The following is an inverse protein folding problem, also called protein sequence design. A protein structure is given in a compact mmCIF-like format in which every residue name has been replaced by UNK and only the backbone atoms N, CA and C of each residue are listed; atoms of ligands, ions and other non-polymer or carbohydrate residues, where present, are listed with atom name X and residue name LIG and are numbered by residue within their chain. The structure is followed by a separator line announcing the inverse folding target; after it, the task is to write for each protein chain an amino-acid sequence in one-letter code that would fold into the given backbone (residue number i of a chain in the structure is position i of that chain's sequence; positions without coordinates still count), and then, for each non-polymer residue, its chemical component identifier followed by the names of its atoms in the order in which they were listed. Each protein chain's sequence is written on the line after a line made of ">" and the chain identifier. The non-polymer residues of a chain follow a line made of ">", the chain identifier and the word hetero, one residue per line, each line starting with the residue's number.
data_IF_680405681467
#
_entry.id   IF_680405681467
#
_cell.length_a   1.000
_cell.length_b   1.000
_cell.length_c   1.000
_cell.angle_alpha   90.00
_cell.angle_beta   90.00
_cell.angle_gamma   90.00
#
_symmetry.space_group_name_H-M   'P 1'
#
loop_
_entity.id
_entity.type
_entity.pdbx_description
1 polymer ?
#
# COMPACT_ATOMS: atom_id res chain seq x y z
N UNK A 1 15.76 42.52 -36.97
CA UNK A 1 14.30 42.30 -36.13
C UNK A 1 14.73 40.49 -35.76
N UNK A 2 15.31 40.08 -35.33
CA UNK A 2 15.70 38.54 -34.95
C UNK A 2 14.30 37.98 -34.27
N UNK A 3 13.87 36.90 -34.96
CA UNK A 3 12.59 35.95 -35.07
C UNK A 3 13.66 35.01 -33.40
N UNK A 4 13.25 35.04 -32.54
CA UNK A 4 13.80 34.14 -31.66
C UNK A 4 12.05 32.93 -31.00
N UNK A 5 12.31 31.85 -31.74
CA UNK A 5 11.32 31.23 -31.34
C UNK A 5 11.58 30.87 -29.53
N UNK A 6 10.46 30.80 -29.03
CA UNK A 6 9.91 30.35 -27.15
C UNK A 6 10.92 29.01 -27.58
N UNK A 7 12.04 29.32 -26.53
CA UNK A 7 12.00 27.71 -25.54
C UNK A 7 11.17 26.87 -25.22
N UNK A 8 11.18 25.35 -25.32
CA UNK A 8 10.04 24.40 -24.94
C UNK A 8 10.38 24.69 -23.51
N UNK A 9 9.19 25.21 -22.29
CA UNK A 9 9.47 24.73 -21.47
C UNK A 9 9.46 23.43 -20.79
N UNK A 10 10.31 22.86 -19.72
CA UNK A 10 10.81 21.88 -19.13
C UNK A 10 9.17 21.25 -18.49
N UNK A 11 8.63 20.04 -19.36
CA UNK A 11 7.63 19.57 -19.10
C UNK A 11 7.96 19.18 -17.38
N UNK A 12 6.72 19.18 -16.00
CA UNK A 12 7.20 19.13 -14.68
C UNK A 12 7.47 17.52 -14.71
N UNK A 13 8.53 16.98 -14.65
CA UNK A 13 8.66 15.49 -14.19
C UNK A 13 7.87 15.30 -13.08
N UNK A 14 6.19 15.23 -13.62
CA UNK A 14 5.65 14.86 -12.09
C UNK A 14 6.36 13.92 -10.95
N UNK A 15 6.38 14.68 -9.97
CA UNK A 15 6.92 13.94 -8.85
C UNK A 15 6.10 12.31 -8.36
N UNK A 16 6.90 11.22 -8.21
CA UNK A 16 6.18 9.97 -7.72
C UNK A 16 4.90 9.86 -6.68
N UNK A 17 4.00 9.73 -7.28
CA UNK A 17 2.41 10.22 -6.56
C UNK A 17 2.64 8.34 -5.35
N UNK A 18 2.68 8.64 -4.08
CA UNK A 18 2.85 7.63 -3.44
C UNK A 18 1.29 7.47 -3.21
N UNK A 19 0.13 6.60 -3.60
CA UNK A 19 -0.45 5.83 -3.26
C UNK A 19 -0.76 5.71 -1.80
N UNK A 20 -1.64 5.52 -1.09
CA UNK A 20 -1.35 4.45 0.04
C UNK A 20 -2.15 3.72 -0.14
N UNK A 21 -1.77 2.50 0.77
CA UNK A 21 -2.31 0.65 0.53
C UNK A 21 -3.74 0.85 1.37
N UNK A 22 -4.60 0.36 0.75
CA UNK A 22 -6.16 -0.03 1.52
C UNK A 22 -5.92 -1.98 1.96
N UNK A 23 -5.48 -2.43 3.41
CA UNK A 23 -5.39 -3.60 3.64
C UNK A 23 -7.00 -3.92 4.14
N UNK A 24 -7.44 -4.86 3.64
CA UNK A 24 -9.13 -5.05 3.62
C UNK A 24 -9.39 -6.91 4.52
N UNK A 25 -9.64 -6.59 5.33
CA UNK A 25 -9.97 -8.03 5.95
C UNK A 25 -11.78 -8.09 6.11
N UNK A 26 -12.27 -9.51 5.61
CA UNK A 26 -13.48 -9.82 6.02
C UNK A 26 -14.11 -10.49 6.92
N UNK A 27 -14.96 -10.47 7.53
CA UNK A 27 -15.59 -11.76 8.13
C UNK A 27 -16.80 -11.46 8.16
N UNK A 28 -17.81 -13.18 8.19
CA UNK A 28 -18.92 -13.04 8.28
C UNK A 28 -19.67 -13.08 9.52
N UNK A 29 -20.54 -11.82 9.94
CA UNK A 29 -20.95 -11.62 11.68
C UNK A 29 -22.41 -11.83 11.37
N UNK A 30 -23.22 -12.19 12.14
CA UNK A 30 -24.37 -12.66 12.65
C UNK A 30 -25.32 -11.58 11.72
N UNK A 31 -25.32 -10.48 11.97
CA UNK A 31 -26.16 -9.47 10.53
C UNK A 31 -25.31 -8.67 9.35
N UNK A 32 -24.81 -10.12 9.00
CA UNK A 32 -23.79 -9.47 7.49
C UNK A 32 -22.77 -9.35 8.08
N UNK A 33 -21.81 -8.98 6.39
CA UNK A 33 -20.68 -9.09 6.64
C UNK A 33 -19.75 -7.84 7.41
N UNK A 34 -19.12 -8.09 8.18
CA UNK A 34 -17.86 -7.21 8.51
C UNK A 34 -16.69 -6.86 8.06
N UNK A 35 -16.60 -5.81 7.65
CA UNK A 35 -15.34 -5.26 7.06
C UNK A 35 -14.30 -4.47 7.82
N UNK A 36 -13.04 -5.12 8.12
CA UNK A 36 -11.91 -4.29 8.67
C UNK A 36 -11.12 -3.66 7.26
N UNK A 37 -10.61 -2.35 7.95
CA UNK A 37 -10.12 -1.64 6.54
C UNK A 37 -9.26 -0.99 6.98
N UNK A 38 -7.84 -0.88 6.50
CA UNK A 38 -6.31 -0.68 7.68
C UNK A 38 -5.30 0.69 6.23
N UNK A 39 -5.50 1.75 6.28
CA UNK A 39 -4.94 2.55 5.38
C UNK A 39 -3.04 2.68 5.99
N UNK A 40 -2.54 1.86 4.91
CA UNK A 40 -0.82 1.97 4.95
C UNK A 40 -0.44 3.19 4.05
N UNK A 41 0.45 4.24 4.61
CA UNK A 41 1.24 4.68 4.03
C UNK A 41 2.38 4.36 3.35
N UNK A 42 2.42 4.71 1.74
CA UNK A 42 3.69 4.57 1.26
C UNK A 42 5.13 5.29 0.79
N UNK A 43 4.09 6.82 0.96
CA UNK A 43 5.79 7.84 0.91
C UNK A 43 6.57 7.61 2.19
N UNK A 44 7.72 7.30 1.08
CA UNK A 44 8.98 6.86 1.93
C UNK A 44 9.50 8.50 2.43
N UNK A 45 9.02 9.22 2.63
CA UNK A 45 9.44 10.61 2.94
C UNK A 45 8.79 10.70 4.26
N UNK A 46 7.64 10.22 4.49
CA UNK A 46 6.56 10.29 5.90
C UNK A 46 7.08 8.96 7.08
N UNK A 47 7.69 9.91 8.12
CA UNK A 47 8.74 9.47 9.71
C UNK A 47 7.64 9.81 10.17
N UNK A 48 7.33 8.82 11.19
CA UNK A 48 6.33 8.56 11.91
C UNK A 48 4.93 8.97 12.17
N UNK A 49 3.98 7.86 12.40
CA UNK A 49 3.93 7.25 13.25
C UNK A 49 2.21 6.68 13.34
N UNK A 50 1.92 5.12 13.10
CA UNK A 50 0.53 4.63 12.99
C UNK A 50 -0.11 4.78 12.09
N UNK A 51 -1.48 3.78 11.30
CA UNK A 51 -1.95 4.03 10.38
C UNK A 51 -2.35 4.99 10.10
N UNK A 52 -2.74 5.47 8.75
CA UNK A 52 -3.51 7.22 8.70
C UNK A 52 -4.92 6.97 8.44
N UNK A 53 -5.34 5.56 8.80
CA UNK A 53 -6.54 5.31 9.17
C UNK A 53 -6.90 3.68 9.00
N UNK A 54 -8.19 3.58 10.33
CA UNK A 54 -8.32 2.00 10.54
C UNK A 54 -10.30 2.18 10.56
N UNK A 55 -10.72 1.34 10.25
CA UNK A 55 -12.41 1.69 9.78
C UNK A 55 -13.09 0.12 9.86
N UNK A 56 -14.23 0.19 10.63
CA UNK A 56 -14.56 -1.25 10.94
C UNK A 56 -16.62 -0.81 9.88
N UNK A 57 -17.06 -1.51 9.10
CA UNK A 57 -17.90 -1.48 8.70
C UNK A 57 -18.99 -2.74 8.62
N UNK A 58 -19.75 -2.31 8.74
CA UNK A 58 -21.04 -3.00 9.46
C UNK A 58 -21.89 -3.07 8.58
N UNK A 59 -23.44 -3.31 8.84
CA UNK A 59 -24.56 -3.25 8.24
C UNK A 59 -25.00 -1.95 8.52
N UNK A 60 -24.70 -1.04 9.89
CA UNK A 60 -25.19 -0.67 10.48
C UNK A 60 -24.31 0.88 9.76
N UNK A 61 -22.72 0.77 9.22
CA UNK A 61 -22.37 1.57 8.80
C UNK A 61 -21.03 1.53 9.58
N UNK A 62 -20.14 2.91 9.46
CA UNK A 62 -18.61 2.73 10.24
C UNK A 62 -18.85 3.04 11.79
N UNK A 63 -17.97 1.87 12.30
CA UNK A 63 -17.60 1.69 13.94
C UNK A 63 -16.14 1.59 13.92
N UNK A 64 -15.86 2.16 15.27
CA UNK A 64 -14.66 2.01 15.40
C UNK A 64 -13.96 3.33 15.51
N UNK A 65 -12.49 3.43 15.28
CA UNK A 65 -10.96 4.29 15.37
C UNK A 65 -11.47 5.16 14.91
N UNK A 66 -11.82 5.27 13.57
CA UNK A 66 -11.65 6.31 12.46
C UNK A 66 -13.49 6.68 11.95
N UNK A 67 -14.15 6.45 12.96
CA UNK A 67 -15.66 6.36 12.76
C UNK A 67 -16.26 8.30 12.24
N UNK A 68 -15.44 8.77 13.26
CA UNK A 68 -15.67 10.64 13.13
C UNK A 68 -14.94 10.78 11.96
N UNK A 69 -14.70 10.04 10.70
CA UNK A 69 -13.77 10.79 9.77
C UNK A 69 -14.68 11.35 8.90
N UNK A 70 -14.93 13.08 8.69
CA UNK A 70 -15.82 13.71 8.28
C UNK A 70 -16.16 13.83 6.77
N UNK A 71 -15.25 13.67 6.01
CA UNK A 71 -14.56 13.09 4.40
C UNK A 71 -15.58 11.69 4.07
N UNK A 72 -15.97 11.03 4.76
CA UNK A 72 -16.95 9.81 3.90
C UNK A 72 -18.30 10.57 3.83
N UNK A 73 -18.59 10.88 3.04
CA UNK A 73 -20.14 10.94 2.64
C UNK A 73 -21.02 9.24 2.60
N UNK A 74 -22.53 9.84 3.01
CA UNK A 74 -23.67 8.35 3.42
C UNK A 74 -22.64 7.34 4.17
N UNK A 75 -22.01 7.54 5.51
CA UNK A 75 -21.73 6.89 6.61
C UNK A 75 -22.47 5.29 6.72
N UNK A 76 -23.59 5.57 6.36
CA UNK A 76 -24.97 4.85 7.22
C UNK A 76 -24.77 3.33 5.82
N UNK A 77 -24.66 4.15 5.09
CA UNK A 77 -24.25 2.62 3.47
C UNK A 77 -23.05 2.02 3.60
N UNK A 78 -22.79 0.84 3.87
CA UNK A 78 -22.01 0.05 3.38
C UNK A 78 -21.18 0.23 2.49
N UNK A 79 -22.18 0.20 1.39
CA UNK A 79 -21.77 -0.41 -0.14
C UNK A 79 -20.66 1.31 -0.58
N UNK A 80 -21.48 2.15 -0.08
CA UNK A 80 -20.56 3.56 -0.37
C UNK A 80 -19.56 4.07 0.00
N UNK A 81 -19.50 3.73 1.60
CA UNK A 81 -18.34 3.48 2.37
C UNK A 81 -16.77 3.04 1.57
N UNK A 82 -17.62 1.61 1.37
CA UNK A 82 -16.25 0.43 1.12
C UNK A 82 -15.71 1.19 -0.29
N UNK A 83 -16.81 1.42 -1.36
CA UNK A 83 -16.61 2.23 -2.66
C UNK A 83 -15.37 3.34 -2.28
N UNK A 84 -15.52 4.06 -1.52
CA UNK A 84 -15.01 5.64 -1.03
C UNK A 84 -13.63 5.28 -0.48
N UNK A 85 -13.39 4.09 0.49
CA UNK A 85 -12.43 3.72 1.04
C UNK A 85 -11.48 3.03 -0.11
N UNK A 86 -12.05 2.15 -1.07
CA UNK A 86 -11.29 0.96 -1.84
C UNK A 86 -10.81 1.75 -3.10
N UNK A 87 -11.01 2.89 -3.12
CA UNK A 87 -10.38 3.99 -4.36
C UNK A 87 -8.79 3.51 -4.30
N UNK A 88 -8.16 3.41 -3.75
CA UNK A 88 -6.74 2.97 -3.73
C UNK A 88 -6.05 1.96 -3.35
N UNK A 89 -5.06 1.00 -4.34
CA UNK A 89 -4.66 0.15 -4.54
C UNK A 89 -4.54 -1.31 -2.61
N UNK A 90 -5.70 -2.03 -2.71
CA UNK A 90 -6.40 -2.77 -1.59
C UNK A 90 -5.41 -4.10 -2.08
N UNK A 91 -4.38 -4.27 -0.60
CA UNK A 91 -4.30 -5.64 -0.10
C UNK A 91 -5.25 -6.72 0.49
N UNK A 92 -5.47 -7.37 0.00
CA UNK A 92 -6.72 -8.42 0.32
C UNK A 92 -5.74 -9.45 1.64
N UNK A 93 -6.62 -9.49 2.82
CA UNK A 93 -5.88 -10.45 3.72
C UNK A 93 -6.09 -12.13 3.04
N UNK A 94 -5.58 -12.88 3.91
CA UNK A 94 -5.32 -14.09 3.62
C UNK A 94 -6.92 -14.91 3.82
N UNK A 95 -7.38 -15.96 2.82
CA UNK A 95 -8.48 -16.13 2.75
C UNK A 95 -9.99 -14.98 2.35
N UNK A 96 -9.51 -14.40 2.00
CA UNK A 96 -10.46 -13.18 1.82
C UNK A 96 -9.80 -12.92 0.25
N UNK A 97 -11.30 -13.31 -0.58
CA UNK A 97 -10.82 -13.72 -2.39
C UNK A 97 -11.48 -11.95 -2.43
N UNK A 98 -11.22 -11.92 -3.67
CA UNK A 98 -12.08 -10.76 -4.87
C UNK A 98 -13.59 -11.18 -4.36
N UNK A 99 -14.29 -12.15 -4.75
CA UNK A 99 -15.49 -12.29 -4.82
C UNK A 99 -16.06 -11.94 -3.93
N UNK A 100 -15.36 -12.06 -2.25
CA UNK A 100 -16.04 -11.55 -1.14
C UNK A 100 -16.11 -10.39 -0.73
N UNK A 101 -15.35 -9.87 -1.39
CA UNK A 101 -15.41 -8.10 -1.17
C UNK A 101 -16.82 -7.89 -2.26
N UNK A 102 -16.54 -8.06 -3.20
CA UNK A 102 -17.48 -7.60 -4.99
C UNK A 102 -19.06 -7.41 -4.91
N UNK A 103 -19.73 -8.17 -3.56
CA UNK A 103 -20.97 -7.93 -3.49
C UNK A 103 -21.22 -6.12 -2.17
N UNK A 104 -19.77 -5.94 -1.84
CA UNK A 104 -20.03 -4.53 -1.15
C UNK A 104 -19.65 -3.21 -2.39
N UNK A 105 -19.05 -3.83 -2.91
CA UNK A 105 -18.39 -2.59 -3.82
C UNK A 105 -18.86 -3.09 -5.39
N UNK A 106 -18.59 -1.86 -6.45
CA UNK A 106 -18.45 -2.20 -7.76
C UNK A 106 -17.83 -3.10 -8.48
N UNK A 107 -17.55 -4.07 -9.21
CA UNK A 107 -16.22 -4.86 -9.26
C UNK A 107 -15.04 -4.22 -10.31
N UNK A 108 -15.67 -3.13 -11.18
CA UNK A 108 -14.76 -2.80 -11.99
C UNK A 108 -13.53 -1.94 -11.64
N UNK A 109 -14.26 -1.41 -10.39
CA UNK A 109 -13.32 -0.32 -9.85
C UNK A 109 -12.07 -0.76 -8.56
N UNK A 110 -12.33 -2.03 -8.35
CA UNK A 110 -11.25 -2.41 -6.84
C UNK A 110 -9.16 -2.74 -7.76
N UNK A 111 -9.00 -1.83 -7.39
CA UNK A 111 -7.49 -2.35 -7.75
C UNK A 111 -6.60 -3.00 -6.71
N UNK A 112 -6.83 -4.11 -6.80
CA UNK A 112 -6.27 -5.51 -6.03
C UNK A 112 -4.87 -5.84 -6.56
N UNK A 113 -3.91 -5.96 -5.48
CA UNK A 113 -2.80 -5.98 -5.17
C UNK A 113 -2.12 -7.42 -5.57
N UNK A 114 -1.56 -7.45 -6.46
CA UNK A 114 -1.09 -9.29 -6.54
C UNK A 114 0.14 -9.31 -6.07
N UNK A 115 0.06 -9.70 -4.80
CA UNK A 115 1.03 -9.87 -3.55
C UNK A 115 2.68 -10.57 -4.16
N UNK A 116 2.45 -11.75 -5.00
CA UNK A 116 3.40 -12.41 -5.94
C UNK A 116 3.59 -11.47 -6.82
N UNK A 117 3.57 -10.87 -7.98
CA UNK A 117 4.26 -10.01 -8.78
C UNK A 117 4.43 -8.89 -7.95
N UNK A 118 3.84 -8.39 -7.02
CA UNK A 118 4.78 -7.43 -6.29
C UNK A 118 5.71 -7.05 -5.63
N UNK A 119 5.84 -8.79 -4.99
CA UNK A 119 7.10 -9.34 -4.49
C UNK A 119 8.61 -9.45 -5.32
N UNK A 120 7.69 -10.70 -6.92
CA UNK A 120 8.47 -10.28 -7.92
C UNK A 120 9.32 -9.31 -8.24
N UNK A 121 8.21 -8.07 -8.86
CA UNK A 121 8.94 -6.88 -9.33
C UNK A 121 9.99 -6.22 -8.13
N UNK A 122 10.11 -6.23 -6.49
CA UNK A 122 10.74 -5.88 -5.83
C UNK A 122 11.98 -7.00 -5.73
N UNK A 123 11.97 -8.11 -6.41
CA UNK A 123 13.25 -9.01 -6.53
C UNK A 123 14.17 -8.29 -7.82
N UNK A 124 13.17 -8.28 -9.20
CA UNK A 124 13.64 -7.71 -10.03
C UNK A 124 14.23 -5.98 -10.11
N UNK A 125 13.61 -5.33 -8.99
CA UNK A 125 14.22 -4.06 -8.98
C UNK A 125 15.86 -4.19 -8.17
N UNK A 126 16.03 -4.91 -7.13
CA UNK A 126 17.15 -5.01 -6.17
C UNK A 126 17.84 -6.13 -7.05
N UNK A 127 17.83 -6.93 -8.06
CA UNK A 127 18.64 -7.61 -8.99
C UNK A 127 19.13 -6.33 -10.48
N UNK A 128 17.82 -5.93 -10.75
CA UNK A 128 18.47 -4.51 -11.87
C UNK A 128 19.48 -3.64 -11.35
N UNK A 129 19.43 -3.36 -10.14
CA UNK A 129 20.24 -2.42 -9.52
C UNK A 129 21.57 -3.12 -8.90
N UNK A 130 21.77 -4.11 -8.31
CA UNK A 130 22.90 -4.87 -8.87
C UNK A 130 23.90 -4.80 -9.84
N UNK A 131 22.96 -5.06 -11.03
CA UNK A 131 24.09 -5.38 -12.17
C UNK A 131 24.30 -4.20 -12.52
N UNK A 132 22.85 -3.28 -12.60
CA UNK A 132 23.13 -1.23 -13.16
C UNK A 132 24.79 -0.80 -12.25
N UNK A 133 24.99 -1.68 -10.93
CA UNK A 133 26.17 -0.88 -10.10
C UNK A 133 27.68 -1.40 -10.46
N UNK A 134 27.28 -3.05 -10.89
CA UNK A 134 28.36 -3.63 -11.35
C UNK A 134 28.87 -3.39 -12.52
N UNK A 135 28.27 -2.69 -13.46
CA UNK A 135 28.58 -1.83 -14.73
C UNK A 135 29.11 -0.84 -15.21
N UNK A 136 28.61 0.13 -14.05
CA UNK A 136 28.84 1.69 -13.39
C UNK A 136 30.30 1.66 -12.57
N UNK A 137 30.25 0.61 -11.98
CA UNK A 137 31.45 0.52 -11.20
C UNK A 137 32.17 -0.71 -10.23
N UNK A 138 32.67 -1.53 -11.53
CA UNK A 138 33.26 -2.91 -11.93
C UNK A 138 34.68 -2.97 -10.78
N UNK A 139 35.09 -2.21 -10.46
CA UNK A 139 36.15 -2.43 -9.43
C UNK A 139 35.80 -1.93 -8.02
N UNK A 140 34.57 -1.44 -7.97
CA UNK A 140 34.26 -1.28 -6.67
C UNK A 140 33.33 -2.54 -5.76
N UNK A 141 33.40 -2.98 -4.49
CA UNK A 141 32.77 -3.80 -4.07
C UNK A 141 31.34 -3.14 -4.17
N UNK A 142 30.09 -4.62 -4.11
CA UNK A 142 29.16 -4.67 -4.58
C UNK A 142 28.47 -3.97 -2.73
N UNK A 143 27.43 -2.97 -2.91
CA UNK A 143 26.75 -2.40 -2.19
C UNK A 143 26.36 -3.69 -0.85
N UNK A 144 25.39 -3.49 0.00
CA UNK A 144 24.81 -4.18 1.39
C UNK A 144 23.07 -3.57 0.53
N UNK A 145 23.07 -4.50 -0.29
CA UNK A 145 21.59 -3.89 -1.01
C UNK A 145 20.41 -4.56 -0.49
N UNK A 146 20.26 -5.04 0.53
CA UNK A 146 19.41 -5.65 1.45
C UNK A 146 18.69 -6.60 0.55
N UNK A 147 17.41 -6.89 1.38
CA UNK A 147 16.59 -7.90 0.86
C UNK A 147 15.66 -7.74 1.14
N UNK A 148 14.33 -7.73 0.20
CA UNK A 148 12.68 -7.58 0.84
C UNK A 148 11.80 -8.75 0.85
N UNK A 149 11.96 -9.34 2.54
CA UNK A 149 11.26 -10.39 2.12
C UNK A 149 9.83 -10.48 1.87
N UNK A 150 9.78 -11.57 1.91
CA UNK A 150 7.92 -12.11 1.42
C UNK A 150 7.32 -10.89 2.27
N UNK A 151 5.90 -11.06 1.61
CA UNK A 151 4.88 -9.82 2.62
C UNK A 151 4.12 -10.80 3.66
N UNK A 152 4.35 -11.42 4.21
CA UNK A 152 3.53 -12.03 5.62
C UNK A 152 3.10 -11.27 7.05
N UNK A 153 2.01 -11.30 7.23
CA UNK A 153 1.09 -10.88 8.44
C UNK A 153 2.33 -10.86 9.71
N UNK A 154 2.27 -9.89 10.30
CA UNK A 154 2.81 -9.89 11.57
C UNK A 154 1.86 -9.59 12.66
N UNK A 155 2.03 -10.93 13.74
CA UNK A 155 1.13 -10.48 14.56
C UNK A 155 0.64 -9.57 15.72
N UNK A 156 -0.85 -9.88 15.31
CA UNK A 156 -1.59 -8.70 15.94
C UNK A 156 -2.72 -8.90 16.78
N UNK A 157 -3.74 -8.13 17.64
CA UNK A 157 -4.38 -8.72 18.20
C UNK A 157 -5.06 -7.53 18.25
N UNK A 158 -6.68 -7.72 18.14
CA UNK A 158 -7.37 -6.35 18.14
C UNK A 158 -7.86 -5.81 19.44
N UNK A 159 -7.91 -4.86 19.77
CA UNK A 159 -8.40 -4.26 21.01
C UNK A 159 -9.54 -4.80 21.61
N UNK A 160 -9.40 -4.64 23.19
CA UNK A 160 -10.52 -4.73 23.65
C UNK A 160 -11.58 -4.16 23.97
N UNK A 161 -12.66 -4.51 23.12
CA UNK A 161 -13.90 -3.57 23.47
C UNK A 161 -15.23 -4.32 23.66
N UNK A 162 -15.61 -3.85 25.00
CA UNK A 162 -16.88 -4.43 25.37
C UNK A 162 -18.12 -4.45 24.01
N UNK A 163 -18.75 -5.75 24.23
CA UNK A 163 -19.46 -6.01 23.53
C UNK A 163 -19.05 -6.22 22.09
N UNK A 164 -17.79 -6.13 21.61
CA UNK A 164 -17.16 -6.38 20.28
C UNK A 164 -17.62 -8.24 19.90
N UNK A 165 -18.16 -8.47 19.25
CA UNK A 165 -18.27 -9.76 18.50
C UNK A 165 -17.38 -10.42 18.09
N UNK A 166 -17.66 -11.53 17.50
CA UNK A 166 -16.02 -12.16 17.53
C UNK A 166 -15.97 -12.42 15.73
N UNK A 167 -16.45 -11.63 14.89
CA UNK A 167 -16.60 -11.44 13.84
C UNK A 167 -15.99 -10.03 13.58
N UNK A 168 -16.15 -9.18 14.47
CA UNK A 168 -15.47 -7.69 14.24
C UNK A 168 -14.28 -8.13 14.23
N UNK A 169 -13.81 -9.10 15.95
CA UNK A 169 -12.62 -9.27 16.40
C UNK A 169 -11.47 -9.84 15.44
N UNK A 170 -12.08 -10.79 14.76
CA UNK A 170 -11.56 -11.64 13.44
C UNK A 170 -11.04 -10.51 12.41
N UNK A 171 -12.07 -10.03 11.70
CA UNK A 171 -11.55 -9.06 10.58
C UNK A 171 -10.26 -8.16 11.15
N UNK A 172 -10.63 -7.76 12.15
CA UNK A 172 -9.64 -6.17 12.99
C UNK A 172 -8.27 -6.56 13.00
N UNK A 173 -8.20 -8.12 13.66
CA UNK A 173 -7.12 -8.94 13.57
C UNK A 173 -6.46 -9.21 12.86
N UNK A 174 -6.98 -9.38 11.10
CA UNK A 174 -6.31 -10.08 10.23
C UNK A 174 -6.15 -9.01 9.68
N UNK A 175 -6.53 -7.93 9.84
CA UNK A 175 -6.12 -6.74 8.85
C UNK A 175 -5.03 -5.75 9.60
N UNK A 176 -5.12 -5.95 10.50
CA UNK A 176 -3.96 -5.00 11.65
C UNK A 176 -3.04 -5.99 11.23
N UNK A 177 -2.95 -7.64 11.56
CA UNK A 177 -1.74 -8.18 10.78
C UNK A 177 -1.18 -7.98 9.84
N UNK A 178 -1.83 -8.39 8.91
CA UNK A 178 -1.75 -8.10 7.40
C UNK A 178 -0.93 -6.54 7.26
N UNK A 179 -1.59 -5.36 8.07
CA UNK A 179 -1.07 -3.87 7.60
C UNK A 179 0.17 -3.74 8.15
N UNK A 180 0.70 -4.57 9.47
CA UNK A 180 1.81 -4.40 10.22
C UNK A 180 3.28 -5.27 9.35
N UNK A 181 2.72 -6.14 8.82
CA UNK A 181 3.45 -6.80 7.62
C UNK A 181 4.15 -5.82 6.40
N UNK A 182 2.61 -5.52 5.67
CA UNK A 182 2.74 -4.65 4.82
C UNK A 182 3.92 -3.34 5.49
N UNK A 183 3.64 -3.10 6.45
CA UNK A 183 4.66 -1.67 6.70
C UNK A 183 5.99 -2.44 7.33
N UNK A 184 6.58 -3.85 7.41
CA UNK A 184 7.85 -4.28 7.35
C UNK A 184 8.25 -4.31 6.07
N UNK A 185 7.27 -4.85 4.95
CA UNK A 185 7.78 -4.85 4.09
C UNK A 185 8.09 -3.68 3.19
N UNK A 186 7.11 -2.42 3.36
CA UNK A 186 7.47 -1.07 2.70
C UNK A 186 8.89 -0.47 3.19
N UNK A 187 8.95 -0.54 4.46
CA UNK A 187 10.55 -0.35 5.33
C UNK A 187 11.73 -0.97 4.73
N UNK A 188 11.70 -1.92 4.03
CA UNK A 188 12.90 -2.75 3.52
C UNK A 188 12.78 -2.48 2.63
N UNK A 189 11.84 -2.25 1.38
CA UNK A 189 11.87 -1.32 -0.13
C UNK A 189 12.32 0.00 0.21
N UNK A 190 11.72 0.69 1.34
CA UNK A 190 12.13 2.37 0.95
C UNK A 190 13.42 2.32 1.50
N UNK A 191 13.61 1.14 2.22
CA UNK A 191 15.94 1.21 2.77
C UNK A 191 16.62 0.61 1.75
N UNK A 192 15.92 -0.10 0.85
CA UNK A 192 16.75 -0.56 -0.86
C UNK A 192 16.68 0.28 -1.78
N UNK A 193 15.16 1.82 -1.71
CA UNK A 193 14.97 2.65 -2.93
C UNK A 193 16.35 4.10 -2.61
N UNK A 194 16.27 3.89 -1.16
CA UNK A 194 17.08 5.04 -1.00
C UNK A 194 18.62 4.82 -0.90
N UNK A 195 18.98 3.46 -0.78
CA UNK A 195 20.49 2.85 -1.41
C UNK A 195 20.56 3.36 -2.87
N UNK A 196 19.54 2.88 -3.41
CA UNK A 196 19.64 2.87 -5.04
C UNK A 196 20.04 4.17 -5.34
N UNK A 197 18.67 5.13 -5.13
CA UNK A 197 18.97 6.57 -5.46
C UNK A 197 20.18 6.92 -4.69
N UNK A 198 20.82 6.88 -3.49
CA UNK A 198 21.97 7.06 -3.06
C UNK A 198 23.52 6.87 -4.10
N UNK A 199 23.50 5.47 -4.80
CA UNK A 199 24.63 4.68 -4.99
C UNK A 199 24.61 4.64 -6.64
N UNK A 200 23.26 5.16 -7.39
CA UNK A 200 23.43 4.68 -8.54
C UNK A 200 22.95 6.95 -9.45
N UNK A 201 22.18 7.18 -8.49
CA UNK A 201 21.39 8.39 -8.47
C UNK A 201 22.38 9.74 -9.72
N UNK A 202 23.73 9.39 -8.87
CA UNK A 202 24.51 10.35 -9.72
C UNK A 202 24.99 10.09 -10.94
N UNK A 203 24.96 8.92 -11.49
CA UNK A 203 25.38 8.36 -12.60
C UNK A 203 24.36 7.86 -13.28
N UNK A 204 22.92 7.96 -13.24
CA UNK A 204 21.65 7.62 -13.78
C UNK A 204 20.91 8.77 -13.33
N UNK A 205 20.22 9.87 -13.82
CA UNK A 205 19.51 10.71 -13.20
C UNK A 205 17.96 10.13 -13.45
N UNK A 206 17.76 8.77 -14.25
CA UNK A 206 16.73 7.91 -13.95
C UNK A 206 16.47 7.23 -12.79
N UNK A 207 17.24 6.94 -12.09
CA UNK A 207 17.45 6.70 -11.04
C UNK A 207 17.91 7.36 -9.70
N UNK A 208 17.58 8.96 -9.59
CA UNK A 208 18.37 9.88 -8.96
C UNK A 208 16.68 10.14 -8.24
N UNK A 209 15.54 9.70 -8.44
CA UNK A 209 14.28 9.44 -7.32
C UNK A 209 14.16 8.17 -7.03
N UNK A 210 13.43 8.46 -5.82
CA UNK A 210 12.52 7.51 -5.17
C UNK A 210 11.34 6.54 -6.00
N UNK A 211 11.60 5.80 -6.24
CA UNK A 211 10.08 5.10 -7.32
C UNK A 211 8.82 4.65 -6.95
N UNK A 212 8.94 5.13 -5.47
CA UNK A 212 7.46 4.57 -4.77
C UNK A 212 7.59 2.45 -5.03
N UNK A 213 6.10 1.79 -4.58
CA UNK A 213 6.09 0.89 -3.97
C UNK A 213 6.09 -0.01 -5.18
N UNK A 214 6.70 -1.00 -5.54
CA UNK A 214 6.95 -1.44 -6.92
C UNK A 214 5.33 -2.57 -6.90
N UNK A 215 4.26 -1.52 -7.11
CA UNK A 215 3.14 -2.42 -6.95
C UNK A 215 2.68 -2.70 -8.55
N UNK A 216 1.89 -3.77 -8.24
CA UNK A 216 1.34 -4.95 -9.55
C UNK A 216 -0.26 -5.27 -9.21
N UNK A 217 -1.30 -4.85 -9.96
CA UNK A 217 -2.43 -4.90 -9.49
C UNK A 217 -2.51 -6.74 -10.34
N UNK A 218 -3.33 -7.36 -9.92
CA UNK A 218 -4.72 -7.98 -10.43
C UNK A 218 -5.36 -7.51 -12.06
N UNK A 219 -5.33 -8.11 -12.98
CA UNK A 219 -5.86 -7.98 -14.30
C UNK A 219 -7.53 -7.99 -13.65
#
# INVERSE_FOLDING_TARGET
>A
MSDQAPAPSPAPTAAPQFDPIMVLARAEGERGPVYAVWQVETDPTVTLGDFSGAWVITADGIQGFASSADWIENRSDQRSILTTLLRYPVLLTEGVSVEDVRGGVDDKDLPIIDRAATQHAAEEAIAGAKETFAKEFPEKRQPAWGTVEPLEPDAARAPETEGQDPATTSAITDALATAKGLRAWIRQWNAFDKLRVRRLGEVDDSLSELQGVPLRLTA
#
